data_IF_873612976089
#
_entry.id   IF_873612976089
#
_cell.length_a   1.000
_cell.length_b   1.000
_cell.length_c   1.000
_cell.angle_alpha   90.00
_cell.angle_beta   90.00
_cell.angle_gamma   90.00
#
_symmetry.space_group_name_H-M   'P 1'
#
loop_
_entity.id
_entity.type
_entity.pdbx_description
1 polymer ?
#
# COMPACT_ATOMS: atom_id res chain seq x y z
N UNK A 1 -44.81 52.04 27.82
CA UNK A 1 -45.66 51.95 27.16
C UNK A 1 -45.45 51.73 25.83
N UNK A 2 -46.30 50.57 25.41
CA UNK A 2 -46.53 50.85 23.75
C UNK A 2 -44.76 50.00 22.98
N UNK A 3 -45.00 48.53 22.87
CA UNK A 3 -45.94 47.29 21.78
C UNK A 3 -45.49 47.70 20.60
N UNK A 4 -45.61 46.64 20.06
CA UNK A 4 -45.35 46.12 18.32
C UNK A 4 -44.82 46.73 17.23
N UNK A 5 -43.95 46.40 16.73
CA UNK A 5 -43.82 45.99 15.44
C UNK A 5 -42.80 44.54 15.37
N UNK A 6 -43.75 43.74 14.96
CA UNK A 6 -43.78 42.67 14.04
C UNK A 6 -43.24 42.11 13.16
N UNK A 7 -42.61 41.32 13.30
CA UNK A 7 -42.46 40.01 12.34
C UNK A 7 -41.39 40.57 11.06
N UNK A 8 -40.30 40.19 10.68
CA UNK A 8 -39.67 40.04 10.11
C UNK A 8 -39.15 38.68 9.40
N UNK A 9 -39.99 37.60 9.90
CA UNK A 9 -40.03 35.99 9.78
C UNK A 9 -40.70 36.33 8.01
N UNK A 10 -39.37 36.39 7.57
CA UNK A 10 -39.46 35.95 5.73
C UNK A 10 -39.20 34.26 5.73
N UNK A 11 -39.67 33.56 6.34
CA UNK A 11 -40.26 33.21 4.96
C UNK A 11 -39.54 32.18 4.16
N UNK A 12 -39.31 30.71 4.88
CA UNK A 12 -39.05 30.01 3.45
C UNK A 12 -37.63 29.79 2.64
N UNK A 13 -36.22 28.96 3.65
CA UNK A 13 -35.65 27.65 3.08
C UNK A 13 -36.13 26.66 3.64
N UNK A 14 -37.34 26.17 3.45
CA UNK A 14 -36.82 24.62 2.81
C UNK A 14 -35.98 24.36 2.27
N UNK A 15 -34.93 23.13 2.44
CA UNK A 15 -35.26 21.67 2.34
C UNK A 15 -34.30 20.68 3.01
N UNK A 16 -34.66 20.41 4.10
CA UNK A 16 -33.80 18.86 4.50
C UNK A 16 -34.74 18.02 3.83
N UNK A 17 -33.78 17.46 3.08
CA UNK A 17 -34.80 15.83 2.42
C UNK A 17 -33.20 15.10 2.61
N UNK A 18 -32.85 14.29 3.11
CA UNK A 18 -31.70 13.24 2.97
C UNK A 18 -32.58 12.54 1.69
N UNK A 19 -31.65 12.37 0.44
CA UNK A 19 -31.72 11.19 -0.21
C UNK A 19 -30.43 10.60 -0.07
N UNK A 20 -30.29 9.32 0.39
CA UNK A 20 -29.58 7.99 0.26
C UNK A 20 -29.97 7.67 -0.85
N UNK A 21 -29.03 7.23 -2.35
CA UNK A 21 -29.36 6.37 -3.11
C UNK A 21 -28.03 5.75 -3.74
N UNK A 22 -28.12 4.06 -3.39
CA UNK A 22 -27.21 3.49 -3.52
C UNK A 22 -26.97 3.21 -5.14
N UNK A 23 -25.66 3.15 -5.77
CA UNK A 23 -25.71 2.92 -7.14
C UNK A 23 -24.31 2.25 -6.48
N UNK A 24 -25.02 0.61 -7.32
CA UNK A 24 -24.18 -0.81 -7.11
C UNK A 24 -22.78 -0.57 -8.61
N UNK A 25 -21.89 -1.32 -8.06
CA UNK A 25 -20.83 -1.60 -8.93
C UNK A 25 -21.34 -2.16 -10.22
N UNK A 26 -20.61 -1.52 -11.27
CA UNK A 26 -20.60 -2.33 -12.38
C UNK A 26 -19.23 -2.09 -12.98
N UNK A 27 -18.78 -3.19 -13.44
CA UNK A 27 -16.99 -3.06 -14.13
C UNK A 27 -17.30 -2.31 -15.42
N UNK A 28 -15.95 -1.46 -15.95
CA UNK A 28 -15.88 -1.54 -16.78
C UNK A 28 -13.98 -1.09 -16.91
N UNK A 29 -13.71 -2.27 -17.88
CA UNK A 29 -12.29 -1.77 -18.24
C UNK A 29 -12.22 -1.84 -19.31
N UNK A 30 -12.34 -0.24 -20.00
CA UNK A 30 -12.00 -0.02 -21.37
C UNK A 30 -10.26 -0.26 -22.10
N UNK A 31 -10.65 -1.68 -23.40
CA UNK A 31 -9.49 -1.99 -23.95
C UNK A 31 -8.42 -0.24 -24.58
N UNK A 32 -7.08 -0.91 -24.55
CA UNK A 32 -6.74 -0.45 -25.66
C UNK A 32 -6.25 0.87 -26.20
N UNK A 33 -4.39 1.42 -26.65
CA UNK A 33 -3.66 1.45 -27.20
C UNK A 33 -4.13 3.31 -27.48
N UNK A 34 -3.01 4.14 -28.06
CA UNK A 34 -1.48 4.11 -28.03
C UNK A 34 -0.88 5.56 -28.38
N UNK A 35 0.58 6.06 -28.03
CA UNK A 35 1.24 6.61 -28.81
C UNK A 35 1.40 8.42 -28.06
N UNK A 36 1.70 9.25 -27.26
CA UNK A 36 2.31 10.39 -27.71
C UNK A 36 3.74 10.83 -26.96
N UNK A 37 5.18 10.94 -27.68
CA UNK A 37 6.39 10.64 -27.46
C UNK A 37 6.74 12.65 -26.69
N UNK A 38 8.07 12.14 -25.90
CA UNK A 38 8.60 13.35 -25.75
C UNK A 38 8.77 13.99 -24.55
N UNK A 39 9.45 13.95 -23.74
CA UNK A 39 10.53 14.53 -23.10
C UNK A 39 11.53 13.46 -21.81
N UNK A 40 12.57 12.84 -22.89
CA UNK A 40 13.57 12.18 -21.65
C UNK A 40 14.27 13.56 -20.98
N UNK A 41 14.30 13.01 -19.64
CA UNK A 41 15.12 14.34 -19.00
C UNK A 41 15.88 12.77 -17.74
N UNK A 42 17.14 12.55 -18.19
CA UNK A 42 18.32 11.36 -17.53
C UNK A 42 18.48 12.42 -16.27
N UNK A 43 17.58 11.70 -14.95
CA UNK A 43 18.15 11.36 -14.06
C UNK A 43 18.05 9.83 -13.14
N UNK A 44 18.51 9.02 -12.80
CA UNK A 44 18.84 8.17 -12.10
C UNK A 44 18.14 7.13 -12.10
N UNK A 45 18.01 5.68 -12.61
CA UNK A 45 18.05 4.44 -12.91
C UNK A 45 17.89 4.23 -11.10
N UNK A 46 16.92 2.93 -11.02
CA UNK A 46 17.35 2.06 -10.25
C UNK A 46 16.23 2.11 -8.72
N UNK A 47 15.66 1.09 -8.60
CA UNK A 47 15.05 0.65 -7.21
C UNK A 47 13.84 0.67 -6.83
N UNK A 48 12.63 0.50 -7.55
CA UNK A 48 11.37 -0.41 -6.30
C UNK A 48 10.79 -1.68 -6.93
N UNK A 49 10.97 -2.43 -8.04
CA UNK A 49 10.17 -3.62 -8.43
C UNK A 49 11.11 -4.84 -7.85
N UNK A 50 11.87 -5.05 -7.12
CA UNK A 50 12.70 -6.22 -7.02
C UNK A 50 11.35 -7.14 -6.28
N UNK A 51 11.36 -8.59 -7.33
CA UNK A 51 10.43 -9.42 -6.73
C UNK A 51 10.07 -9.61 -4.90
N UNK A 52 8.71 -9.00 -4.49
CA UNK A 52 9.02 -9.34 -2.91
C UNK A 52 9.01 -10.84 -2.69
N UNK A 53 8.63 -11.60 -3.61
CA UNK A 53 8.50 -12.90 -3.10
C UNK A 53 9.84 -13.61 -3.72
N UNK A 54 10.75 -14.05 -2.70
CA UNK A 54 12.51 -14.39 -2.89
C UNK A 54 11.95 -15.84 -3.07
N UNK A 55 13.16 -16.28 -4.52
CA UNK A 55 13.41 -17.94 -4.60
C UNK A 55 14.70 -17.99 -4.63
N UNK A 56 14.86 -19.25 -4.51
CA UNK A 56 16.64 -20.03 -4.58
C UNK A 56 17.24 -19.68 -3.05
N UNK A 57 18.20 -19.48 -3.81
CA UNK A 57 19.65 -19.01 -2.00
C UNK A 57 19.04 -17.26 -1.89
N UNK A 58 18.29 -16.81 -0.57
CA UNK A 58 18.13 -15.74 -0.21
C UNK A 58 18.86 -14.99 0.18
N UNK A 59 19.48 -13.85 -0.63
CA UNK A 59 20.79 -13.10 0.42
C UNK A 59 19.62 -11.90 1.28
N UNK A 60 19.74 -12.48 2.79
CA UNK A 60 19.21 -11.37 3.23
C UNK A 60 19.61 -9.71 3.62
N UNK A 61 21.08 -9.67 3.48
CA UNK A 61 22.03 -8.77 3.64
C UNK A 61 21.38 -7.57 2.45
N UNK A 62 21.55 -8.19 1.47
CA UNK A 62 20.92 -7.15 0.25
C UNK A 62 19.44 -6.81 0.17
N UNK A 63 18.79 -7.24 1.06
CA UNK A 63 17.64 -6.77 1.62
C UNK A 63 17.44 -5.98 2.28
N UNK A 64 18.52 -5.19 3.59
CA UNK A 64 18.20 -4.49 4.12
C UNK A 64 19.06 -3.06 3.65
N UNK A 65 19.04 -2.42 2.49
CA UNK A 65 19.47 -1.47 1.60
C UNK A 65 19.69 -0.47 2.36
N UNK A 66 18.72 0.01 3.62
CA UNK A 66 18.52 1.08 4.28
C UNK A 66 20.19 1.12 5.46
N UNK A 67 20.14 0.05 5.51
CA UNK A 67 21.22 -0.57 6.69
C UNK A 67 20.74 -0.14 7.99
N UNK A 68 19.63 -0.32 8.18
CA UNK A 68 19.47 -0.32 9.73
C UNK A 68 19.11 -1.50 10.43
N UNK A 69 19.50 -2.99 10.04
CA UNK A 69 19.51 -4.24 10.35
C UNK A 69 18.32 -4.76 10.55
N UNK A 70 17.35 -4.14 10.09
CA UNK A 70 16.07 -4.98 9.99
C UNK A 70 15.58 -4.88 8.95
N UNK A 71 14.53 -6.32 8.75
CA UNK A 71 13.89 -6.36 7.19
C UNK A 71 12.52 -7.04 7.27
N UNK A 72 11.48 -6.49 6.62
CA UNK A 72 10.56 -6.93 6.66
C UNK A 72 9.88 -8.00 5.94
N UNK A 73 9.26 -9.01 7.18
CA UNK A 73 8.93 -10.25 6.59
C UNK A 73 7.60 -10.83 6.99
N UNK A 74 6.81 -11.25 5.96
CA UNK A 74 5.41 -11.84 5.97
C UNK A 74 5.78 -12.95 7.44
N UNK A 75 4.81 -13.08 8.18
CA UNK A 75 4.19 -13.88 9.15
C UNK A 75 3.60 -15.11 9.06
N UNK A 76 3.24 -15.22 7.39
CA UNK A 76 2.86 -16.66 6.81
C UNK A 76 3.28 -17.30 5.62
N UNK A 77 4.25 -16.24 4.89
CA UNK A 77 5.24 -16.86 3.60
C UNK A 77 6.42 -16.20 3.88
N UNK A 78 7.00 -17.13 4.27
CA UNK A 78 8.54 -16.37 5.25
C UNK A 78 9.78 -16.10 3.81
N UNK A 79 9.44 -16.49 2.46
CA UNK A 79 9.73 -16.03 1.59
C UNK A 79 9.67 -15.12 0.68
N UNK A 80 8.95 -14.32 1.05
CA UNK A 80 8.00 -13.14 1.07
C UNK A 80 9.39 -11.77 2.24
N UNK A 81 9.90 -10.79 1.67
CA UNK A 81 11.03 -10.17 2.35
C UNK A 81 11.11 -8.99 1.33
N UNK A 82 11.39 -7.52 2.35
CA UNK A 82 11.68 -6.31 1.89
C UNK A 82 12.20 -5.62 2.96
N UNK A 83 12.55 -4.42 2.45
CA UNK A 83 13.37 -3.63 2.86
C UNK A 83 12.34 -2.19 3.85
N UNK A 84 11.19 -2.45 3.33
CA UNK A 84 10.04 -1.26 3.59
C UNK A 84 8.43 -2.26 4.49
N UNK A 85 7.87 -1.36 4.97
CA UNK A 85 6.44 -1.87 5.46
C UNK A 85 5.81 -2.17 4.23
N UNK A 86 4.63 -2.81 4.36
CA UNK A 86 4.08 -3.38 2.43
C UNK A 86 3.04 -4.04 3.56
N UNK A 87 2.52 -4.58 2.37
CA UNK A 87 1.28 -6.13 2.84
C UNK A 87 2.03 -7.31 1.70
N UNK A 88 1.72 -8.29 2.10
CA UNK A 88 2.08 -9.08 1.59
C UNK A 88 1.75 -9.50 0.51
N UNK A 89 2.32 -10.04 -1.27
CA UNK A 89 1.73 -10.40 -2.34
C UNK A 89 0.53 -11.39 -2.49
N UNK A 90 1.11 -12.17 -1.10
CA UNK A 90 0.45 -13.58 -1.46
C UNK A 90 -0.96 -13.92 -0.18
N UNK A 91 -0.33 -13.58 0.57
CA UNK A 91 -1.71 -13.76 1.60
C UNK A 91 -2.54 -12.23 2.15
N UNK A 92 -2.36 -11.36 1.43
CA UNK A 92 -2.67 -9.93 1.70
C UNK A 92 -2.53 -9.38 3.21
N UNK A 93 -1.69 -9.90 4.32
CA UNK A 93 -1.22 -9.70 5.68
C UNK A 93 0.05 -8.62 5.50
N UNK A 94 -0.27 -7.48 6.22
CA UNK A 94 0.97 -7.19 6.90
C UNK A 94 2.45 -7.33 6.65
N UNK A 95 3.65 -6.79 6.78
CA UNK A 95 4.77 -7.60 6.58
C UNK A 95 5.00 -6.92 8.11
N UNK A 96 5.48 -7.64 9.09
CA UNK A 96 6.39 -7.47 10.49
C UNK A 96 7.50 -7.30 9.94
N UNK A 97 8.09 -6.54 11.10
CA UNK A 97 9.81 -5.59 11.16
C UNK A 97 10.24 -7.05 11.84
N UNK A 98 11.25 -7.63 11.46
CA UNK A 98 12.62 -8.61 12.32
C UNK A 98 14.39 -7.97 12.35
N UNK A 99 14.42 -8.37 13.11
CA UNK A 99 16.12 -8.76 12.53
C UNK A 99 16.63 -9.44 11.65
N UNK A 100 17.70 -8.75 11.19
CA UNK A 100 18.39 -9.93 9.68
C UNK A 100 18.35 -11.29 10.52
N UNK A 101 18.90 -11.36 11.72
CA UNK A 101 19.26 -12.60 12.36
C UNK A 101 17.98 -13.18 12.74
N UNK A 102 16.87 -12.63 13.26
CA UNK A 102 15.43 -13.84 13.15
C UNK A 102 15.14 -13.93 11.97
N UNK A 103 15.42 -12.99 10.69
CA UNK A 103 15.02 -13.77 9.48
C UNK A 103 15.27 -14.94 9.17
N UNK A 104 17.15 -14.69 9.52
CA UNK A 104 18.02 -16.04 9.15
C UNK A 104 17.35 -17.45 10.10
N UNK A 105 16.72 -16.95 11.25
CA UNK A 105 16.62 -18.30 12.19
C UNK A 105 14.71 -18.46 11.36
N UNK A 106 14.23 -17.76 11.27
CA UNK A 106 12.85 -17.70 10.21
C UNK A 106 13.48 -18.56 9.33
N UNK A 107 13.90 -18.34 8.12
CA UNK A 107 14.29 -18.54 6.59
C UNK A 107 14.90 -20.46 7.52
N UNK A 108 15.76 -20.52 8.30
CA UNK A 108 16.31 -21.87 8.63
C UNK A 108 14.93 -22.63 9.14
N UNK A 109 14.17 -22.29 9.52
CA UNK A 109 13.10 -22.90 10.85
C UNK A 109 12.04 -23.85 9.52
N UNK A 110 11.62 -22.46 8.51
CA UNK A 110 11.34 -22.70 7.36
C UNK A 110 11.18 -23.49 6.38
N UNK A 111 12.95 -23.94 6.10
CA UNK A 111 13.32 -25.08 5.28
C UNK A 111 13.83 -23.97 3.79
N UNK A 112 13.67 -23.16 4.31
CA UNK A 112 14.71 -21.92 2.67
C UNK A 112 16.13 -21.53 3.07
N UNK A 113 16.61 -21.74 2.01
CA UNK A 113 18.23 -21.63 1.52
C UNK A 113 18.88 -20.19 1.63
N UNK A 114 19.82 -19.59 2.19
CA UNK A 114 19.98 -18.29 2.37
C UNK A 114 21.12 -18.35 2.56
N UNK A 115 21.92 -16.99 2.07
CA UNK A 115 23.60 -17.14 1.89
C UNK A 115 24.12 -16.32 3.54
N UNK A 116 24.72 -16.80 4.43
CA UNK A 116 25.17 -16.59 5.46
C UNK A 116 26.64 -15.71 5.25
#
# INVERSE_FOLDING_TARGET
MKTLLINLVLVASLLVTVSCAEKKNEETVPDKEMKSETQMKEYQQEKSDSPLVREGIIDVSEIDVNKDGHVYECPMDWNVLDDKAGDCPVCGMKLKEYTIVDVQKNLTKYGFEFKK
#
